data_IF_653874383734
#
_entry.id   IF_653874383734
#
_cell.length_a   1.000
_cell.length_b   1.000
_cell.length_c   1.000
_cell.angle_alpha   90.00
_cell.angle_beta   90.00
_cell.angle_gamma   90.00
#
_symmetry.space_group_name_H-M   'P 1'
#
loop_
_entity.id
_entity.type
_entity.pdbx_description
1 polymer ?
#
# COMPACT_ATOMS: atom_id res chain seq x y z
N UNK A 1 -2.14 3.17 10.13
CA UNK A 1 -1.91 1.71 9.66
C UNK A 1 -3.26 1.42 9.03
N UNK A 2 -4.29 1.63 9.60
CA UNK A 2 -5.69 1.37 8.99
C UNK A 2 -5.71 1.92 7.19
N UNK A 3 -4.75 2.95 6.95
CA UNK A 3 -4.90 3.36 5.65
C UNK A 3 -3.65 1.95 4.62
N UNK A 4 -3.73 0.85 5.47
CA UNK A 4 -2.48 0.24 4.06
C UNK A 4 -3.55 -1.16 4.43
N UNK A 5 -3.80 -1.26 2.75
CA UNK A 5 -4.28 -2.71 2.43
C UNK A 5 -3.67 -3.71 2.51
N UNK A 6 -4.19 -5.15 2.33
CA UNK A 6 -3.88 -6.57 2.18
C UNK A 6 -3.03 -7.11 1.26
N UNK A 7 -3.06 -6.12 0.35
CA UNK A 7 -2.36 -6.13 -1.23
C UNK A 7 -1.22 -5.82 -1.63
N UNK A 8 -0.70 -4.51 -0.44
CA UNK A 8 0.12 -3.97 -0.61
C UNK A 8 -0.08 -2.23 -1.16
N UNK A 9 -1.07 -1.79 -1.23
CA UNK A 9 -1.40 -0.58 -1.67
C UNK A 9 -2.27 0.42 -0.39
N UNK A 10 -2.23 1.81 -0.52
CA UNK A 10 -2.11 2.27 0.03
C UNK A 10 -3.45 2.56 -0.27
N UNK A 11 -4.86 2.96 0.62
CA UNK A 11 -6.01 2.66 0.88
C UNK A 11 -6.87 3.88 0.89
N UNK A 12 -6.52 4.99 1.92
CA UNK A 12 -6.76 6.10 2.04
C UNK A 12 -5.77 6.98 2.83
N UNK A 13 -6.38 8.63 2.60
CA UNK A 13 -5.37 9.61 3.77
C UNK A 13 -6.34 10.41 4.29
N UNK A 14 -6.41 11.51 5.13
CA UNK A 14 -7.09 12.43 5.68
C UNK A 14 -5.98 13.28 5.66
N UNK A 15 -6.69 14.89 5.30
CA UNK A 15 -6.26 16.22 5.13
C UNK A 15 -6.72 16.66 6.57
N UNK A 16 -5.30 16.98 7.31
CA UNK A 16 -5.39 17.55 8.39
C UNK A 16 -4.51 19.08 8.31
N UNK A 17 -4.90 19.69 9.17
CA UNK A 17 -4.41 21.21 9.21
C UNK A 17 -2.70 20.73 9.65
N UNK A 18 -1.92 21.19 10.05
CA UNK A 18 -0.45 21.58 10.56
C UNK A 18 -0.67 20.79 11.79
N UNK A 19 -1.48 22.10 12.58
CA UNK A 19 -1.48 21.85 13.54
C UNK A 19 -1.88 20.83 14.23
N UNK A 20 -2.70 19.99 13.37
CA UNK A 20 -3.75 19.26 14.20
C UNK A 20 -3.04 17.98 13.79
N UNK A 21 -2.40 17.82 12.82
CA UNK A 21 -1.94 16.60 13.20
C UNK A 21 -1.27 15.12 13.74
N UNK A 22 -1.31 14.23 14.21
CA UNK A 22 -1.23 13.41 14.97
C UNK A 22 0.49 13.46 14.94
N UNK A 23 0.50 13.08 16.24
CA UNK A 23 2.01 13.34 16.91
C UNK A 23 3.08 12.41 16.68
N UNK A 24 2.42 10.95 15.70
CA UNK A 24 3.31 10.31 15.15
C UNK A 24 3.16 10.25 13.45
N UNK A 25 2.59 11.41 13.25
CA UNK A 25 2.61 11.53 11.60
C UNK A 25 3.44 12.47 11.15
N UNK A 26 4.95 11.97 11.20
CA UNK A 26 6.39 12.76 10.92
C UNK A 26 7.46 12.29 9.81
N UNK A 27 6.99 11.06 9.00
CA UNK A 27 7.78 10.87 8.10
C UNK A 27 7.13 10.83 6.48
N UNK A 28 7.81 11.88 5.85
CA UNK A 28 7.69 11.96 4.52
C UNK A 28 7.66 11.27 3.70
N UNK A 29 7.08 10.81 2.63
CA UNK A 29 6.88 9.72 1.89
C UNK A 29 6.70 10.08 0.25
N UNK A 30 7.80 9.45 -0.67
CA UNK A 30 7.72 9.61 -1.91
C UNK A 30 6.85 8.89 -2.59
N UNK A 31 6.36 9.13 -4.11
CA UNK A 31 6.21 8.20 -5.01
C UNK A 31 7.27 7.39 -5.14
N UNK A 32 7.10 6.00 -5.06
CA UNK A 32 7.97 4.58 -5.26
C UNK A 32 8.70 4.65 -4.39
N UNK A 33 8.43 5.11 -3.07
CA UNK A 33 9.04 4.43 -1.46
C UNK A 33 7.96 3.34 -1.17
N UNK A 34 8.85 2.19 -0.82
CA UNK A 34 8.00 1.41 0.44
C UNK A 34 8.36 1.63 2.04
N UNK A 35 6.43 1.65 2.40
CA UNK A 35 6.58 1.53 3.64
C UNK A 35 6.52 0.40 4.37
N UNK A 36 6.95 -0.17 5.44
CA UNK A 36 6.82 -1.53 5.89
C UNK A 36 6.46 -1.25 7.61
N UNK A 37 5.59 -1.71 8.03
CA UNK A 37 5.48 -1.37 9.69
C UNK A 37 6.65 -2.23 10.38
N UNK A 38 6.71 -1.06 11.41
CA UNK A 38 7.98 -1.68 12.65
C UNK A 38 7.51 -2.51 13.40
N UNK A 39 6.20 -2.60 13.97
CA UNK A 39 5.31 -3.13 15.01
C UNK A 39 5.04 -4.46 14.45
N UNK A 40 5.41 -5.64 15.61
CA UNK A 40 5.12 -7.00 15.27
C UNK A 40 3.77 -7.21 15.20
N UNK A 41 2.63 -6.60 15.50
CA UNK A 41 1.42 -6.90 15.28
C UNK A 41 0.74 -6.58 13.91
N UNK A 42 1.75 -5.56 12.96
CA UNK A 42 1.32 -5.31 12.04
C UNK A 42 2.02 -5.38 10.75
N UNK A 43 3.69 -6.00 10.87
CA UNK A 43 4.00 -6.68 10.11
C UNK A 43 4.13 -6.69 8.36
N UNK A 44 2.76 -7.42 8.21
CA UNK A 44 2.51 -7.66 6.83
C UNK A 44 1.81 -6.08 6.21
N UNK A 45 2.13 -5.12 7.51
CA UNK A 45 1.92 -3.97 6.55
C UNK A 45 2.52 -3.19 5.79
N UNK A 46 2.48 -3.70 4.81
CA UNK A 46 3.91 -2.92 3.89
C UNK A 46 2.97 -2.74 2.69
N UNK A 47 3.13 -1.56 1.76
CA UNK A 47 2.75 -0.56 1.24
C UNK A 47 3.97 0.01 -0.16
N UNK A 48 3.85 0.11 -1.24
CA UNK A 48 3.86 0.91 -2.32
C UNK A 48 3.32 1.94 -2.15
N UNK A 49 3.93 3.07 -2.08
CA UNK A 49 3.70 4.47 -2.82
C UNK A 49 3.57 5.27 -3.44
N UNK A 50 2.64 5.03 -4.40
CA UNK A 50 2.19 5.56 -5.27
C UNK A 50 1.86 7.26 -5.55
N UNK A 51 2.15 7.60 -7.35
CA UNK A 51 1.82 9.10 -7.14
C UNK A 51 0.72 9.83 -6.54
N UNK A 52 -0.51 9.28 -6.22
CA UNK A 52 -1.23 9.62 -5.78
C UNK A 52 -1.07 10.23 -3.84
N UNK A 53 0.32 9.63 -3.61
CA UNK A 53 0.42 9.22 -2.24
C UNK A 53 1.80 10.37 -2.07
N UNK A 54 2.09 10.72 -3.17
CA UNK A 54 3.51 11.80 -3.04
C UNK A 54 3.50 13.07 -2.37
N UNK A 55 4.77 12.90 -1.36
CA UNK A 55 4.55 14.08 -0.25
C UNK A 55 3.80 14.11 0.84
N UNK A 56 2.91 13.23 1.21
CA UNK A 56 2.25 12.73 2.07
C UNK A 56 3.36 12.42 3.36
N UNK A 57 2.51 12.52 4.17
CA UNK A 57 3.26 11.83 5.60
C UNK A 57 2.48 10.44 6.41
N UNK A 58 3.27 9.79 6.39
CA UNK A 58 3.09 8.43 7.15
C UNK A 58 3.28 8.67 8.58
N UNK A 59 3.26 7.33 9.38
CA UNK A 59 3.65 7.49 11.04
C UNK A 59 4.71 7.10 11.20
N UNK A 60 5.80 7.10 12.12
CA UNK A 60 6.64 6.85 12.73
C UNK A 60 7.12 5.21 12.90
N UNK A 61 5.90 4.53 13.04
CA UNK A 61 5.60 3.61 13.41
C UNK A 61 5.95 2.39 11.54
N UNK A 62 6.39 3.21 11.12
CA UNK A 62 6.94 2.85 9.17
C UNK A 62 7.97 2.95 9.21
N UNK A 63 8.64 1.88 8.40
CA UNK A 63 9.97 2.56 7.79
C UNK A 63 9.63 2.55 6.24
N UNK A 64 10.60 3.65 5.58
CA UNK A 64 10.44 4.18 4.46
C UNK A 64 11.62 3.64 3.63
N UNK A 65 11.46 2.98 2.81
CA UNK A 65 12.56 2.08 2.29
C UNK A 65 12.77 3.25 0.49
N UNK A 66 13.87 3.36 -0.15
CA UNK A 66 14.21 3.41 -1.23
C UNK A 66 15.45 2.82 -1.91
N UNK A 67 15.35 2.25 -2.95
CA UNK A 67 16.48 1.27 -3.12
C UNK A 67 16.90 1.83 -4.75
N UNK A 68 18.55 2.06 -5.33
CA UNK A 68 18.99 1.91 -6.24
C UNK A 68 19.06 0.78 -7.13
N UNK A 69 19.21 -0.24 -6.57
CA UNK A 69 19.38 -1.80 -7.16
C UNK A 69 17.91 -2.85 -7.04
N UNK A 70 17.21 -2.26 -6.52
CA UNK A 70 16.20 -2.97 -6.83
C UNK A 70 14.62 -2.39 -6.64
N UNK A 71 14.30 -2.18 -7.91
CA UNK A 71 13.13 -1.55 -7.44
C UNK A 71 11.69 -1.34 -7.05
N UNK A 72 11.09 -1.30 -6.67
CA UNK A 72 10.08 -0.88 -5.65
C UNK A 72 9.34 -1.79 -5.24
N UNK A 73 8.47 -2.51 -6.76
CA UNK A 73 7.68 -3.36 -6.69
C UNK A 73 8.29 -4.90 -6.13
N UNK A 74 9.47 -4.96 -6.42
CA UNK A 74 10.27 -6.18 -6.04
C UNK A 74 10.50 -6.11 -4.46
N UNK A 75 10.93 -4.67 -4.11
CA UNK A 75 10.68 -4.64 -2.34
C UNK A 75 9.82 -4.86 -1.78
N UNK A 76 8.70 -4.33 -2.31
CA UNK A 76 6.96 -4.94 -1.89
C UNK A 76 6.79 -6.20 -1.81
N UNK A 77 7.25 -6.87 -2.73
CA UNK A 77 7.03 -8.42 -2.62
C UNK A 77 8.05 -9.25 -1.76
N UNK A 78 9.54 -8.72 -1.87
CA UNK A 78 10.24 -9.14 -0.79
C UNK A 78 9.72 -9.13 0.36
N UNK A 79 9.33 -7.77 1.21
CA UNK A 79 8.72 -7.62 2.17
C UNK A 79 7.57 -7.95 2.60
N UNK A 80 6.78 -8.68 1.75
CA UNK A 80 5.39 -9.58 1.72
C UNK A 80 5.54 -10.80 1.66
N UNK A 81 6.67 -11.07 1.76
CA UNK A 81 7.42 -12.78 1.10
C UNK A 81 6.94 -13.57 3.07
N UNK A 82 6.58 -14.50 3.41
CA UNK A 82 6.23 -15.24 4.51
C UNK A 82 8.01 -15.25 5.02
N UNK A 83 9.19 -15.66 4.44
CA UNK A 83 10.34 -15.57 5.05
C UNK A 83 11.01 -14.22 5.19
N UNK A 84 10.61 -13.12 4.68
CA UNK A 84 11.11 -11.93 4.98
C UNK A 84 9.87 -11.54 6.24
N UNK A 85 8.58 -11.89 6.54
CA UNK A 85 7.71 -11.43 7.55
C UNK A 85 7.82 -12.09 8.81
N UNK A 86 9.04 -13.47 8.33
CA UNK A 86 9.66 -14.24 9.54
C UNK A 86 10.75 -13.72 9.92
N UNK A 87 11.91 -12.90 8.95
CA UNK A 87 13.26 -12.65 10.05
C UNK A 87 12.50 -11.20 10.48
N UNK A 88 11.26 -10.25 9.92
CA UNK A 88 10.97 -9.03 10.89
C UNK A 88 10.74 -9.12 11.93
N UNK A 89 9.80 -10.39 12.43
CA UNK A 89 9.60 -10.85 13.70
C UNK A 89 10.54 -11.38 14.58
N UNK A 90 11.36 -12.26 13.91
CA UNK A 90 12.45 -12.42 15.17
C UNK A 90 13.07 -11.54 15.19
N UNK A 91 13.70 -10.08 14.33
CA UNK A 91 14.20 -9.24 14.81
C UNK A 91 13.47 -8.25 15.67
N UNK A 92 11.98 -8.25 16.23
CA UNK A 92 11.19 -7.85 16.87
C UNK A 92 11.82 -7.87 18.45
N UNK A 93 11.73 -6.63 18.99
CA UNK A 93 11.70 -6.88 20.98
C UNK A 93 11.17 -5.59 21.62
N UNK A 94 10.74 -5.59 22.54
CA UNK A 94 10.59 -4.94 23.44
C UNK A 94 9.45 -5.66 24.57
N UNK A 95 8.95 -5.18 25.26
CA UNK A 95 7.66 -5.90 26.41
C UNK A 95 6.49 -5.52 26.55
N UNK A 96 6.22 -4.36 26.11
CA UNK A 96 5.17 -3.51 25.97
C UNK A 96 4.62 -3.46 24.90
N UNK A 97 5.50 -2.75 23.82
CA UNK A 97 5.02 -2.93 22.32
C UNK A 97 6.24 -3.37 21.48
N UNK A 98 6.10 -4.69 21.11
CA UNK A 98 6.91 -5.37 20.35
C UNK A 98 7.06 -4.94 19.18
N UNK A 99 8.45 -4.87 18.98
CA UNK A 99 8.76 -3.42 17.57
C UNK A 99 10.07 -4.10 16.87
N UNK A 100 10.57 -3.87 15.54
CA UNK A 100 12.08 -4.07 15.44
C UNK A 100 12.42 -2.37 15.39
N UNK A 101 13.84 -2.53 15.95
CA UNK A 101 14.68 -1.17 16.04
C UNK A 101 14.85 -0.81 14.87
N UNK A 102 15.79 0.18 14.57
CA UNK A 102 16.13 0.97 13.36
C UNK A 102 17.50 -0.07 13.14
N UNK A 103 18.25 -0.69 14.22
CA UNK A 103 19.83 -1.09 13.93
C UNK A 103 19.52 -2.63 13.04
N UNK A 104 18.68 -3.46 14.11
CA UNK A 104 18.29 -4.41 13.56
C UNK A 104 17.51 -4.39 12.42
N UNK A 105 16.84 -3.58 11.89
CA UNK A 105 15.82 -3.33 10.22
C UNK A 105 16.94 -2.98 9.63
N UNK A 106 18.10 -1.99 9.93
CA UNK A 106 18.76 -1.96 9.22
C UNK A 106 19.99 -3.17 8.73
N UNK A 107 19.80 -3.97 9.56
CA UNK A 107 21.15 -5.38 9.58
C UNK A 107 20.19 -7.01 8.42
N UNK A 108 18.84 -6.11 8.37
CA UNK A 108 18.75 -7.26 7.52
C UNK A 108 19.22 -7.43 5.89
N UNK A 109 19.58 -8.45 5.53
CA UNK A 109 20.36 -8.75 4.54
C UNK A 109 19.23 -9.18 3.23
N UNK A 110 19.39 -8.39 2.42
CA UNK A 110 18.05 -8.50 0.84
C UNK A 110 18.98 -9.17 -0.13
N UNK A 111 18.71 -9.81 -0.88
CA UNK A 111 18.76 -10.39 -2.18
C UNK A 111 18.98 -9.17 -2.79
N UNK A 112 20.01 -8.99 -3.54
CA UNK A 112 19.92 -8.59 -5.00
C UNK A 112 19.51 -9.74 -5.79
N UNK A 113 17.98 -9.01 -6.96
CA UNK A 113 17.35 -10.09 -7.79
C UNK A 113 17.67 -9.69 -8.79
N UNK A 114 18.22 -10.31 -10.43
CA UNK A 114 17.97 -10.18 -11.27
C UNK A 114 17.25 -8.99 -12.13
N UNK A 115 18.15 -8.21 -12.59
CA UNK A 115 17.10 -7.30 -13.26
C UNK A 115 15.90 -7.68 -14.38
N UNK A 116 15.85 -8.85 -15.34
CA UNK A 116 15.04 -9.04 -15.90
C UNK A 116 14.04 -9.60 -15.12
N UNK A 117 14.16 -10.04 -13.57
CA UNK A 117 12.81 -10.67 -13.04
C UNK A 117 12.36 -9.53 -12.30
N UNK A 118 13.19 -9.08 -11.63
CA UNK A 118 12.66 -7.08 -11.18
C UNK A 118 11.77 -6.76 -12.05
N UNK A 119 11.78 -6.57 -13.03
CA UNK A 119 11.01 -6.04 -14.51
C UNK A 119 9.94 -6.85 -14.62
N UNK A 120 9.70 -8.11 -14.83
CA UNK A 120 8.52 -9.03 -14.62
C UNK A 120 7.73 -8.95 -13.63
N UNK A 121 8.21 -9.12 -12.61
CA UNK A 121 7.56 -8.29 -10.91
C UNK A 121 7.17 -7.20 -11.34
N UNK A 122 7.33 -6.06 -11.48
CA UNK A 122 7.19 -4.67 -11.52
C UNK A 122 5.76 -4.40 -12.53
N UNK A 123 5.86 -5.39 -13.29
CA UNK A 123 4.98 -5.28 -14.68
C UNK A 123 3.64 -5.79 -13.94
N UNK A 124 3.80 -7.50 -13.20
CA UNK A 124 3.12 -7.83 -12.57
C UNK A 124 1.83 -7.12 -11.49
N UNK A 125 3.00 -6.01 -10.17
CA UNK A 125 2.55 -5.95 -9.64
C UNK A 125 1.77 -4.13 -10.25
N UNK A 126 2.07 -3.92 -11.01
CA UNK A 126 1.42 -2.42 -11.97
C UNK A 126 0.06 -3.28 -12.49
N UNK A 127 0.06 -4.11 -13.32
CA UNK A 127 -1.53 -4.78 -13.65
C UNK A 127 -1.96 -5.30 -12.22
N UNK A 128 -1.87 -5.52 -11.55
CA UNK A 128 -2.45 -6.14 -10.12
C UNK A 128 -3.15 -4.58 -9.71
N UNK A 129 -2.05 -3.73 -9.82
CA UNK A 129 -2.62 -2.67 -9.30
C UNK A 129 -3.93 -1.82 -9.76
N UNK A 130 -3.65 -1.72 -11.22
CA UNK A 130 -4.59 -1.70 -12.49
C UNK A 130 -6.02 -2.09 -12.34
N UNK A 131 -5.69 -3.62 -12.17
CA UNK A 131 -6.84 -4.63 -12.17
C UNK A 131 -8.00 -4.38 -10.90
N UNK A 132 -7.17 -3.60 -9.73
CA UNK A 132 -8.01 -3.27 -8.51
C UNK A 132 -9.02 -2.51 -8.48
N UNK A 133 -7.94 -1.19 -9.45
CA UNK A 133 -8.89 0.19 -9.37
C UNK A 133 -10.01 0.13 -10.24
N UNK A 134 -9.90 -0.82 -11.51
CA UNK A 134 -10.94 -0.95 -12.30
C UNK A 134 -12.03 -1.62 -11.44
N UNK A 135 -11.81 -3.01 -11.15
CA UNK A 135 -12.55 -3.63 -10.17
C UNK A 135 -13.49 -2.81 -8.97
N UNK A 136 -13.07 -1.66 -8.61
CA UNK A 136 -13.16 -0.91 -7.16
C UNK A 136 -14.16 0.11 -8.17
N UNK A 137 -13.93 0.38 -9.28
CA UNK A 137 -14.72 1.30 -10.00
C UNK A 137 -16.03 0.61 -10.88
N UNK A 138 -15.86 -0.60 -11.60
CA UNK A 138 -16.96 -1.45 -11.61
C UNK A 138 -17.82 -1.43 -10.31
N UNK A 139 -17.04 -1.98 -9.26
CA UNK A 139 -18.08 -1.99 -8.31
C UNK A 139 -19.17 -1.01 -8.07
N UNK A 140 -18.51 0.32 -7.85
CA UNK A 140 -18.54 1.76 -7.34
C UNK A 140 -20.21 1.76 -8.57
N UNK A 141 -19.90 1.78 -9.39
CA UNK A 141 -21.06 1.87 -10.99
C UNK A 141 -22.45 0.90 -10.67
N UNK A 142 -21.63 -0.21 -9.90
CA UNK A 142 -22.92 -1.09 -10.15
C UNK A 142 -23.50 -0.80 -8.78
N UNK A 143 -22.67 -0.66 -7.71
CA UNK A 143 -23.84 0.21 -6.91
C UNK A 143 -24.90 1.08 -7.37
N UNK A 144 -23.90 2.19 -8.05
CA UNK A 144 -24.81 3.63 -8.28
C UNK A 144 -25.99 3.12 -8.87
N UNK A 145 -25.67 1.96 -9.92
CA UNK A 145 -26.72 1.89 -10.83
C UNK A 145 -28.13 1.30 -10.66
N UNK A 146 -27.94 0.42 -9.36
CA UNK A 146 -28.85 -0.29 -8.32
C UNK A 146 -29.94 0.68 -7.51
N UNK A 147 -29.22 1.87 -7.07
CA UNK A 147 -29.65 3.36 -6.35
C UNK A 147 -30.18 3.78 -7.43
N UNK A 148 -29.64 4.16 -8.71
CA UNK A 148 -30.69 4.88 -9.74
C UNK A 148 -32.08 4.13 -10.15
N UNK A 149 -31.92 2.98 -10.21
CA UNK A 149 -33.18 1.85 -10.37
C UNK A 149 -33.83 1.64 -9.29
N UNK A 150 -33.75 2.31 -8.16
CA UNK A 150 -34.43 2.04 -7.07
C UNK A 150 -35.06 3.41 -7.09
N UNK A 151 -34.50 4.35 -7.34
CA UNK A 151 -34.83 5.76 -7.09
C UNK A 151 -35.62 6.61 -8.04
N UNK A 152 -35.50 6.24 -9.06
CA UNK A 152 -35.85 6.60 -10.53
C UNK A 152 -36.51 5.59 -11.07
N UNK A 153 -36.08 4.96 -12.35
CA UNK A 153 -36.09 3.77 -13.18
C UNK A 153 -35.35 2.85 -13.53
N UNK A 154 -35.26 1.99 -14.08
CA UNK A 154 -34.74 0.90 -14.59
C UNK A 154 -33.69 1.26 -15.95
N UNK A 155 -34.43 2.09 -16.98
CA UNK A 155 -33.98 3.08 -18.01
C UNK A 155 -32.78 4.00 -17.95
N UNK A 156 -33.17 4.66 -16.65
CA UNK A 156 -31.62 5.36 -16.30
C UNK A 156 -30.65 4.52 -15.66
N UNK A 157 -30.67 3.45 -15.09
CA UNK A 157 -29.94 2.48 -14.61
C UNK A 157 -29.12 2.11 -16.27
N UNK A 158 -29.59 1.59 -16.60
CA UNK A 158 -29.46 0.82 -17.46
C UNK A 158 -28.02 1.56 -18.72
N UNK A 159 -28.62 3.08 -18.96
CA UNK A 159 -28.08 4.15 -19.60
C UNK A 159 -26.52 4.44 -18.63
N UNK A 160 -26.54 4.66 -17.14
CA UNK A 160 -25.78 4.70 -16.48
C UNK A 160 -25.02 3.98 -16.69
N UNK A 161 -24.96 2.28 -16.88
CA UNK A 161 -23.94 1.01 -17.31
C UNK A 161 -23.25 1.82 -18.31
N UNK A 162 -24.16 1.77 -19.46
CA UNK A 162 -23.98 1.26 -20.78
C UNK A 162 -22.77 2.78 -21.22
N UNK A 163 -22.66 3.67 -20.28
CA UNK A 163 -21.36 5.74 -20.99
C UNK A 163 -20.64 4.91 -20.46
N UNK A 164 -20.39 4.17 -19.18
CA UNK A 164 -19.20 4.28 -18.45
C UNK A 164 -18.83 2.73 -18.64
N UNK A 165 -18.88 1.90 -19.61
CA UNK A 165 -18.33 0.51 -20.24
C UNK A 165 -17.62 0.94 -21.73
N UNK A 166 -17.93 2.21 -22.11
CA UNK A 166 -17.41 2.20 -23.39
C UNK A 166 -16.18 3.87 -23.27
#
# INVERSE_FOLDING_TARGET
MSNIGNTGDITGFTYEMGQDLPSRARRLIKSNDVIISSIEGSLEKVALVTNKFDNSLCSTGFYVLDSKKINSETLLVLFKNKVFQQILKQNCSGTILTAINKDEFSNIVIPIIDTSIQNQIEEKIKKSFELKEQSKKLLDLAKRSVEVAIEKNEDEAIKIISETLV
#
